data_IF_996858794912
#
_entry.id   IF_996858794912
#
_cell.length_a   1.000
_cell.length_b   1.000
_cell.length_c   1.000
_cell.angle_alpha   90.00
_cell.angle_beta   90.00
_cell.angle_gamma   90.00
#
_symmetry.space_group_name_H-M   'P 1'
#
loop_
_entity.id
_entity.type
_entity.pdbx_description
1 polymer ?
#
# COMPACT_ATOMS: atom_id res chain seq x y z
N UNK A 1 17.05 -6.90 3.47
CA UNK A 1 15.87 -7.16 2.80
C UNK A 1 15.46 -5.57 2.86
N UNK A 2 14.63 -5.16 4.19
CA UNK A 2 14.22 -3.90 4.23
C UNK A 2 14.75 -2.34 4.37
N UNK A 3 16.39 -2.58 4.30
CA UNK A 3 17.37 -1.94 4.20
C UNK A 3 17.15 -0.97 2.48
N UNK A 4 17.09 -2.62 1.53
CA UNK A 4 16.76 -1.69 0.00
C UNK A 4 15.92 -2.03 0.04
N UNK A 5 14.77 -2.58 0.14
CA UNK A 5 13.54 -2.68 -0.61
C UNK A 5 12.53 -1.59 0.60
N UNK A 6 12.73 -1.02 1.26
CA UNK A 6 11.76 -0.71 2.31
C UNK A 6 11.34 -1.45 3.32
N UNK A 7 10.33 -1.32 4.23
CA UNK A 7 9.60 -1.80 5.12
C UNK A 7 8.11 -2.86 3.86
N UNK A 8 7.57 -1.86 3.28
CA UNK A 8 6.66 -2.25 1.94
C UNK A 8 6.76 -3.22 1.50
N UNK A 9 7.90 -2.91 0.87
CA UNK A 9 8.81 -3.69 -0.61
C UNK A 9 9.56 -4.94 -0.30
N UNK A 10 10.20 -4.57 1.06
CA UNK A 10 10.42 -6.42 1.71
C UNK A 10 8.86 -6.95 2.32
N UNK A 11 8.10 -6.50 2.34
CA UNK A 11 6.69 -7.54 3.42
C UNK A 11 6.43 -7.87 1.73
N UNK A 12 5.90 -7.15 0.37
CA UNK A 12 5.16 -7.20 -0.75
C UNK A 12 6.09 -8.59 -1.55
N UNK A 13 7.03 -8.49 -1.20
CA UNK A 13 7.93 -9.55 -1.99
C UNK A 13 7.66 -11.05 -1.04
N UNK A 14 8.19 -10.58 0.53
CA UNK A 14 8.07 -11.71 0.77
C UNK A 14 6.46 -12.50 1.37
N UNK A 15 5.39 -11.70 1.02
CA UNK A 15 4.33 -11.94 0.98
C UNK A 15 4.11 -12.87 -0.48
N UNK A 16 4.95 -12.19 -1.59
CA UNK A 16 4.82 -13.14 -2.63
C UNK A 16 5.32 -14.24 -3.02
N UNK A 17 6.34 -14.36 -1.92
CA UNK A 17 7.53 -15.68 -1.70
C UNK A 17 6.80 -16.90 -1.42
N UNK A 18 5.83 -16.36 -0.60
CA UNK A 18 5.32 -17.75 0.39
C UNK A 18 3.75 -17.85 -0.50
N UNK A 19 3.92 -17.42 -1.40
CA UNK A 19 2.48 -18.22 -2.34
C UNK A 19 1.17 -17.41 -2.13
N UNK A 20 1.04 -16.14 -1.54
CA UNK A 20 0.16 -15.20 -1.86
C UNK A 20 -0.44 -14.58 -2.45
N UNK A 21 -1.33 -14.60 -2.69
CA UNK A 21 -2.38 -13.86 -3.98
C UNK A 21 -1.69 -11.77 -4.04
N UNK A 22 -0.88 -11.89 -4.33
CA UNK A 22 0.46 -10.41 -4.21
C UNK A 22 -0.33 -9.77 -5.75
N UNK A 23 -0.90 -8.83 -6.12
CA UNK A 23 -0.79 -8.15 -7.69
C UNK A 23 0.50 -7.49 -8.05
N UNK A 24 1.25 -8.08 -9.21
CA UNK A 24 2.22 -8.20 -9.50
C UNK A 24 2.92 -7.08 -9.66
N UNK A 25 4.26 -6.67 -9.42
CA UNK A 25 4.63 -5.17 -9.28
C UNK A 25 6.38 -4.93 -9.21
N UNK A 26 7.01 -4.35 -9.10
CA UNK A 26 8.47 -4.23 -8.92
C UNK A 26 9.01 -3.27 -7.58
N UNK A 27 9.63 -3.52 -7.54
CA UNK A 27 11.04 -1.98 -6.31
C UNK A 27 11.57 -1.36 -6.51
N UNK A 28 11.84 -0.18 -6.76
CA UNK A 28 12.71 0.27 -7.28
C UNK A 28 13.63 0.83 -5.63
N UNK A 29 15.06 0.44 -5.56
CA UNK A 29 15.80 0.21 -4.20
C UNK A 29 15.61 1.99 -3.71
N UNK A 30 16.27 1.82 -2.30
CA UNK A 30 16.39 2.95 -1.86
C UNK A 30 18.27 3.06 -1.72
N UNK A 31 18.87 2.62 -2.47
CA UNK A 31 20.18 2.75 -3.59
C UNK A 31 20.00 3.68 -4.05
N UNK A 32 18.72 3.10 -5.08
CA UNK A 32 18.49 4.28 -6.63
C UNK A 32 17.97 5.80 -6.24
N UNK A 33 17.81 6.19 -4.87
CA UNK A 33 17.08 7.23 -4.54
C UNK A 33 18.25 7.89 -3.70
N UNK A 34 19.44 7.23 -3.53
CA UNK A 34 20.02 7.75 -2.90
C UNK A 34 21.23 8.09 -4.13
N UNK A 35 21.44 7.09 -5.29
CA UNK A 35 22.10 7.80 -6.47
C UNK A 35 21.58 9.02 -6.69
N UNK A 36 20.44 8.74 -7.05
CA UNK A 36 19.64 9.89 -7.49
C UNK A 36 19.82 11.23 -6.58
N UNK A 37 20.01 11.54 -5.61
CA UNK A 37 20.02 12.58 -4.63
C UNK A 37 21.63 12.97 -4.49
N UNK A 38 22.37 12.11 -4.57
CA UNK A 38 23.96 12.30 -4.72
C UNK A 38 24.08 12.64 -6.50
N UNK A 39 23.61 12.39 -7.30
CA UNK A 39 23.60 13.34 -8.77
C UNK A 39 22.44 14.37 -8.89
N UNK A 40 22.69 15.23 -7.70
CA UNK A 40 21.53 16.18 -8.28
C UNK A 40 20.23 16.04 -8.59
N UNK A 41 19.62 15.31 -7.76
CA UNK A 41 18.13 15.15 -8.23
C UNK A 41 17.80 14.85 -9.82
N UNK A 42 19.12 14.04 -10.68
CA UNK A 42 19.25 13.61 -11.91
C UNK A 42 18.80 12.02 -11.53
N UNK A 43 18.37 11.30 -12.93
CA UNK A 43 17.86 9.58 -12.57
C UNK A 43 19.39 8.99 -12.96
N UNK A 44 20.09 7.99 -12.30
CA UNK A 44 21.40 7.40 -12.21
C UNK A 44 20.97 6.66 -13.87
N UNK A 45 21.84 6.30 -14.58
CA UNK A 45 22.09 5.99 -16.11
C UNK A 45 21.91 4.78 -15.89
N UNK A 46 20.94 3.80 -16.58
CA UNK A 46 20.72 2.46 -16.46
C UNK A 46 19.20 1.79 -15.78
N UNK A 47 18.97 3.07 -14.97
CA UNK A 47 17.81 2.65 -14.15
C UNK A 47 16.59 2.60 -14.78
N UNK A 48 15.87 3.89 -15.54
CA UNK A 48 15.37 3.66 -16.15
C UNK A 48 14.82 2.35 -17.51
N UNK A 49 16.02 2.01 -17.86
CA UNK A 49 15.90 1.03 -18.89
C UNK A 49 15.22 -0.37 -17.92
N UNK A 50 16.07 -0.44 -16.68
CA UNK A 50 15.43 -1.52 -15.58
C UNK A 50 14.46 -1.43 -15.49
N UNK A 51 14.24 -0.24 -14.93
CA UNK A 51 12.30 0.46 -14.51
C UNK A 51 11.09 -0.05 -15.54
N UNK A 52 11.31 -0.12 -16.87
CA UNK A 52 10.97 -0.60 -17.87
C UNK A 52 10.68 -2.06 -18.39
N UNK A 53 12.15 -2.50 -18.32
CA UNK A 53 12.09 -4.40 -18.09
C UNK A 53 11.16 -4.82 -16.97
N UNK A 54 11.89 -4.62 -15.53
CA UNK A 54 10.13 -4.66 -14.91
C UNK A 54 8.52 -3.96 -15.16
N UNK A 55 8.45 -3.19 -15.62
CA UNK A 55 6.80 -3.05 -15.92
C UNK A 55 7.18 -4.13 -17.09
N UNK A 56 7.65 -4.42 -17.91
CA UNK A 56 7.26 -5.46 -19.44
C UNK A 56 7.23 -6.52 -18.28
N UNK A 57 7.83 -6.98 -17.51
CA UNK A 57 7.22 -8.02 -16.61
C UNK A 57 5.79 -8.23 -16.35
N UNK A 58 5.61 -7.14 -15.62
CA UNK A 58 4.17 -6.92 -14.96
C UNK A 58 3.04 -7.07 -16.11
N UNK A 59 3.18 -6.21 -17.27
CA UNK A 59 2.61 -5.96 -18.57
C UNK A 59 2.04 -7.58 -18.73
N UNK A 60 3.18 -8.72 -18.99
CA UNK A 60 3.08 -10.13 -19.25
C UNK A 60 2.77 -10.73 -18.73
N UNK A 61 3.03 -10.74 -17.24
CA UNK A 61 2.12 -11.57 -16.06
C UNK A 61 0.69 -11.04 -16.22
N UNK A 62 0.26 -9.92 -16.08
CA UNK A 62 -1.16 -9.31 -16.66
C UNK A 62 -2.06 -9.59 -17.42
N UNK A 63 -1.10 -9.64 -18.88
CA UNK A 63 -1.95 -9.50 -20.31
C UNK A 63 -2.53 -8.34 -20.98
N UNK A 64 -1.70 -7.33 -19.90
CA UNK A 64 -2.26 -6.17 -20.03
C UNK A 64 -0.86 -4.72 -20.22
N UNK A 65 -1.59 -3.82 -20.94
CA UNK A 65 -0.46 -2.84 -21.36
C UNK A 65 -0.40 -1.65 -20.57
N UNK A 66 -0.13 -0.33 -20.54
CA UNK A 66 0.24 1.05 -20.06
C UNK A 66 -0.41 1.62 -21.01
N UNK A 67 -1.13 2.02 -21.34
CA UNK A 67 -1.70 2.92 -22.39
C UNK A 67 -2.48 2.18 -23.43
N UNK A 68 -2.41 0.84 -23.02
CA UNK A 68 -4.07 0.06 -24.18
C UNK A 68 -5.13 0.59 -23.83
N UNK A 69 -5.90 0.91 -24.47
CA UNK A 69 -7.75 1.16 -24.56
C UNK A 69 -8.55 0.03 -24.22
N UNK A 70 -8.08 -1.55 -25.10
CA UNK A 70 -8.72 -2.64 -24.92
C UNK A 70 -8.11 -3.14 -24.02
N UNK A 71 -6.41 -3.36 -23.38
CA UNK A 71 -6.52 -3.75 -22.25
C UNK A 71 -5.54 -3.03 -20.66
N UNK A 72 -6.21 -2.23 -20.62
CA UNK A 72 -5.02 -1.61 -19.82
C UNK A 72 -4.86 -1.76 -18.63
N UNK A 73 -3.43 -1.58 -18.54
CA UNK A 73 -2.79 -1.93 -17.49
C UNK A 73 -2.70 -0.49 -16.56
N UNK A 74 -3.35 -0.13 -15.30
CA UNK A 74 -3.19 1.20 -14.10
C UNK A 74 -1.96 0.04 -13.16
N UNK A 75 -1.35 1.54 -12.87
CA UNK A 75 -0.15 1.20 -11.80
C UNK A 75 -0.63 2.07 -10.38
N UNK A 76 -0.06 1.69 -9.38
CA UNK A 76 0.08 2.58 -7.84
C UNK A 76 1.46 2.43 -8.08
N UNK A 77 1.65 3.92 -6.93
CA UNK A 77 3.00 4.13 -7.01
C UNK A 77 3.34 4.85 -5.85
N UNK A 78 3.96 3.68 -4.74
CA UNK A 78 3.88 3.69 -2.98
C UNK A 78 4.78 3.82 -2.84
N UNK A 79 5.32 5.52 -2.12
CA UNK A 79 6.80 5.35 -1.37
C UNK A 79 6.98 3.99 -0.33
N UNK A 80 8.18 3.38 0.14
CA UNK A 80 8.62 2.34 1.21
C UNK A 80 9.80 3.40 1.63
N UNK A 81 9.97 3.57 3.16
CA UNK A 81 11.11 3.56 3.77
C UNK A 81 11.34 2.22 4.67
N UNK A 82 12.46 2.15 5.04
CA UNK A 82 12.71 1.00 5.59
C UNK A 82 12.18 0.94 7.16
N UNK A 83 11.87 2.13 7.14
CA UNK A 83 10.85 2.75 8.84
C UNK A 83 9.36 3.03 8.43
N UNK A 84 8.78 3.33 9.31
CA UNK A 84 7.89 4.59 8.94
C UNK A 84 8.27 5.43 8.88
N UNK A 85 7.51 6.18 7.87
CA UNK A 85 8.07 8.08 7.87
C UNK A 85 6.61 8.75 7.43
N UNK A 86 6.29 10.04 8.16
CA UNK A 86 5.87 10.83 7.82
C UNK A 86 5.85 11.56 6.74
N UNK A 87 5.58 12.48 6.38
CA UNK A 87 5.88 13.72 4.84
C UNK A 87 6.69 13.39 3.83
N UNK A 88 6.50 11.63 3.65
CA UNK A 88 6.79 10.98 1.96
C UNK A 88 5.62 11.07 1.09
N UNK A 89 5.85 11.09 0.36
CA UNK A 89 4.85 10.90 -1.32
C UNK A 89 3.69 10.32 -0.70
N UNK A 90 2.47 10.97 -0.68
CA UNK A 90 1.08 9.98 -0.38
C UNK A 90 1.13 9.08 -1.60
N UNK A 91 0.16 8.16 -1.35
CA UNK A 91 -0.04 6.92 -2.29
C UNK A 91 -0.69 7.88 -4.02
N UNK A 92 -0.01 7.07 -5.26
CA UNK A 92 -1.05 7.52 -6.58
C UNK A 92 -1.20 6.65 -6.93
N UNK A 93 -2.59 6.59 -6.98
CA UNK A 93 -3.18 5.17 -8.01
C UNK A 93 -3.89 6.04 -9.01
N UNK A 94 -4.08 4.57 -9.97
CA UNK A 94 -4.85 4.86 -11.14
C UNK A 94 -3.86 5.27 -12.86
N UNK A 95 -2.17 5.45 -12.20
CA UNK A 95 -1.17 6.09 -13.02
C UNK A 95 -1.60 4.95 -14.58
N UNK A 96 -1.56 5.87 -15.41
CA UNK A 96 -2.12 5.29 -16.56
C UNK A 96 -2.70 6.04 -17.56
N UNK A 97 -3.90 6.73 -16.97
CA UNK A 97 -4.72 6.93 -17.11
C UNK A 97 -5.28 8.12 -18.06
N UNK A 98 -5.76 7.92 -19.30
CA UNK A 98 -5.83 8.76 -19.87
C UNK A 98 -7.15 8.98 -20.90
N UNK A 99 -7.15 10.18 -21.67
CA UNK A 99 -8.73 10.15 -21.86
C UNK A 99 -8.92 8.72 -23.14
N UNK A 100 -7.99 8.21 -23.76
CA UNK A 100 -8.44 7.03 -24.40
C UNK A 100 -8.37 5.81 -23.66
N UNK A 101 -7.69 5.77 -22.61
CA UNK A 101 -7.25 4.34 -21.45
C UNK A 101 -9.08 4.85 -20.26
N UNK A 102 -9.57 6.08 -20.24
CA UNK A 102 -10.39 6.39 -19.49
C UNK A 102 -11.69 5.59 -20.26
N UNK A 103 -11.71 5.93 -21.62
CA UNK A 103 -12.85 5.51 -22.80
C UNK A 103 -13.11 3.76 -22.50
N UNK A 104 -11.91 3.29 -22.60
CA UNK A 104 -11.73 1.81 -22.55
C UNK A 104 -12.44 1.06 -21.21
N UNK A 105 -11.72 1.72 -20.51
CA UNK A 105 -11.96 1.67 -18.78
C UNK A 105 -13.34 1.11 -18.64
N UNK A 106 -14.06 2.70 -19.23
CA UNK A 106 -15.58 2.76 -19.29
C UNK A 106 -16.28 1.89 -19.65
N UNK A 107 -15.81 1.44 -21.06
CA UNK A 107 -16.13 0.17 -21.54
C UNK A 107 -16.77 -1.29 -21.37
N UNK A 108 -15.78 -1.24 -20.11
CA UNK A 108 -15.67 -2.55 -19.47
C UNK A 108 -16.19 -2.63 -17.82
N UNK A 109 -16.51 -0.82 -17.45
CA UNK A 109 -16.57 -1.41 -15.83
C UNK A 109 -17.63 -0.03 -15.69
N UNK A 110 -17.73 0.71 -16.33
CA UNK A 110 -18.78 1.51 -16.19
C UNK A 110 -17.86 2.51 -16.57
N UNK A 111 -19.06 3.82 -17.01
CA UNK A 111 -18.72 4.87 -17.31
C UNK A 111 -18.23 6.08 -16.22
N UNK A 112 -19.42 5.55 -15.06
CA UNK A 112 -19.16 6.33 -13.92
C UNK A 112 -18.14 6.21 -13.37
N UNK A 113 -17.39 4.58 -13.18
CA UNK A 113 -16.54 4.10 -12.68
C UNK A 113 -15.10 4.88 -12.96
N UNK A 114 -15.05 4.72 -14.46
CA UNK A 114 -13.92 5.09 -15.24
C UNK A 114 -13.63 6.77 -15.18
N UNK A 115 -14.26 7.60 -15.18
CA UNK A 115 -14.32 8.59 -15.18
C UNK A 115 -14.19 9.83 -13.65
N UNK A 116 -15.02 9.05 -12.80
CA UNK A 116 -14.37 8.71 -11.41
C UNK A 116 -12.85 8.88 -11.02
N UNK A 117 -12.70 7.67 -11.57
CA UNK A 117 -11.52 6.90 -10.94
C UNK A 117 -10.51 7.64 -12.11
N UNK A 118 -10.74 8.26 -13.29
CA UNK A 118 -9.70 9.66 -14.11
C UNK A 118 -9.66 10.70 -13.35
N UNK A 119 -11.10 11.25 -12.70
CA UNK A 119 -10.83 12.60 -11.90
C UNK A 119 -9.88 12.59 -10.82
N UNK A 120 -10.21 11.04 -10.17
CA UNK A 120 -9.42 11.22 -9.00
C UNK A 120 -7.47 10.99 -9.27
N UNK A 121 -7.36 10.40 -10.48
CA UNK A 121 -5.92 10.16 -10.49
C UNK A 121 -5.70 11.75 -10.97
N UNK A 122 -6.38 12.94 -11.36
CA UNK A 122 -5.56 14.32 -11.89
C UNK A 122 -5.67 14.71 -10.65
N UNK A 123 -6.90 14.54 -9.34
CA UNK A 123 -6.62 15.55 -8.24
C UNK A 123 -5.42 15.02 -7.59
N UNK A 124 -4.98 13.40 -7.10
CA UNK A 124 -3.96 12.99 -6.67
C UNK A 124 -2.50 13.08 -7.22
N UNK A 125 -1.96 13.13 -8.65
CA UNK A 125 -1.62 13.15 -9.11
C UNK A 125 -1.34 14.50 -9.40
N UNK A 126 -1.96 15.44 -9.23
CA UNK A 126 -1.68 17.18 -9.52
C UNK A 126 -1.24 17.66 -8.10
N UNK A 127 -2.06 17.33 -6.82
CA UNK A 127 -2.32 17.68 -5.42
C UNK A 127 -0.42 17.05 -5.30
N UNK A 128 -0.17 15.81 -5.58
CA UNK A 128 0.62 14.87 -4.50
C UNK A 128 1.89 15.05 -5.66
N UNK A 129 2.01 14.73 -7.03
CA UNK A 129 2.83 15.04 -8.05
C UNK A 129 3.62 16.17 -8.25
N UNK A 130 2.65 17.37 -7.93
CA UNK A 130 2.87 18.81 -9.26
C UNK A 130 2.95 19.91 -7.96
N UNK A 131 2.53 19.50 -6.72
CA UNK A 131 1.87 20.63 -5.86
C UNK A 131 0.65 21.49 -6.55
N UNK A 132 -0.43 21.24 -7.29
CA UNK A 132 -1.19 22.21 -8.58
C UNK A 132 -2.61 22.31 -7.62
N UNK A 133 -3.27 23.07 -7.31
CA UNK A 133 -4.80 23.54 -7.54
C UNK A 133 -5.30 23.05 -8.50
N UNK A 134 -6.66 22.33 -8.51
CA UNK A 134 -7.43 21.84 -9.41
C UNK A 134 -7.74 22.59 -11.33
N UNK A 135 -7.99 24.13 -11.24
CA UNK A 135 -8.35 24.70 -12.12
C UNK A 135 -6.88 24.69 -13.26
N UNK A 136 -5.91 24.21 -13.07
CA UNK A 136 -4.95 24.53 -14.00
C UNK A 136 -3.66 23.07 -14.77
N UNK A 137 -4.72 21.74 -14.26
CA UNK A 137 -3.66 20.74 -14.28
C UNK A 137 -2.95 20.26 -15.53
N UNK A 138 -3.62 20.56 -16.52
CA UNK A 138 -3.82 19.84 -17.94
C UNK A 138 -2.15 20.93 -18.67
N UNK A 139 -2.11 22.06 -18.71
CA UNK A 139 -1.17 23.25 -19.21
C UNK A 139 0.11 23.10 -18.17
N UNK A 140 0.19 23.14 -17.03
CA UNK A 140 1.18 23.01 -16.04
C UNK A 140 1.66 21.38 -15.98
N UNK A 141 1.10 20.07 -16.26
CA UNK A 141 1.38 19.23 -16.66
C UNK A 141 2.45 18.63 -17.66
N UNK A 142 2.35 19.46 -18.57
CA UNK A 142 3.18 19.65 -19.78
C UNK A 142 3.84 20.70 -19.44
N UNK A 143 4.08 21.55 -18.93
CA UNK A 143 5.31 22.73 -18.62
C UNK A 143 6.08 21.79 -17.39
N UNK A 144 5.33 21.20 -16.94
CA UNK A 144 6.50 20.23 -15.99
C UNK A 144 6.98 19.06 -16.54
N UNK A 145 6.28 17.83 -16.98
CA UNK A 145 6.90 17.09 -17.75
C UNK A 145 8.37 17.93 -18.98
N UNK A 146 8.08 18.70 -19.65
CA UNK A 146 9.15 19.71 -20.22
C UNK A 146 10.31 20.41 -19.48
N UNK A 147 10.03 20.41 -17.62
CA UNK A 147 10.80 21.14 -17.07
C UNK A 147 11.78 19.98 -16.17
N UNK A 148 11.11 19.22 -16.08
CA UNK A 148 12.01 17.51 -15.85
C UNK A 148 12.74 17.42 -16.93
N UNK A 149 12.22 17.24 -18.21
CA UNK A 149 12.62 16.36 -19.21
C UNK A 149 12.20 15.07 -19.37
N UNK A 150 10.94 14.97 -19.04
CA UNK A 150 10.49 13.42 -18.74
C UNK A 150 8.87 13.36 -19.66
N UNK A 151 9.16 12.52 -20.61
CA UNK A 151 7.86 11.86 -21.67
C UNK A 151 6.97 11.19 -20.74
N UNK A 152 6.95 10.68 -19.39
CA UNK A 152 6.53 9.40 -19.41
C UNK A 152 6.05 9.86 -17.81
N UNK A 153 4.58 9.69 -17.28
CA UNK A 153 3.72 9.84 -16.25
C UNK A 153 3.94 8.93 -14.91
N UNK A 154 4.82 7.97 -15.47
CA UNK A 154 5.59 6.85 -14.35
C UNK A 154 6.76 7.37 -13.93
N UNK A 155 7.68 7.85 -15.11
CA UNK A 155 9.02 8.46 -14.85
C UNK A 155 8.73 9.62 -13.57
N UNK A 156 8.00 10.33 -13.82
CA UNK A 156 7.44 11.58 -12.97
C UNK A 156 7.49 11.16 -11.67
N UNK A 157 6.13 10.21 -11.11
CA UNK A 157 6.05 9.64 -10.16
C UNK A 157 7.02 9.45 -9.58
N UNK A 158 8.10 8.03 -10.04
CA UNK A 158 8.86 7.99 -9.63
C UNK A 158 9.78 8.91 -8.89
N UNK A 159 10.20 10.04 -9.54
CA UNK A 159 11.03 11.69 -9.50
C UNK A 159 10.24 11.85 -8.16
N UNK A 160 9.33 12.15 -7.93
CA UNK A 160 8.54 12.86 -6.64
C UNK A 160 8.04 11.90 -5.72
N UNK A 161 8.83 11.01 -5.68
CA UNK A 161 8.66 9.81 -4.51
C UNK A 161 10.30 9.89 -3.94
N UNK A 162 11.17 10.02 -4.65
CA UNK A 162 12.14 10.41 -4.46
C UNK A 162 12.62 11.61 -4.25
N UNK A 163 11.98 12.75 -4.81
CA UNK A 163 12.13 14.05 -4.17
C UNK A 163 11.18 14.22 -2.65
N UNK A 164 10.56 13.60 -2.28
CA UNK A 164 9.43 13.36 -1.34
C UNK A 164 10.78 13.58 0.22
N UNK A 165 11.41 12.54 -0.60
CA UNK A 165 12.65 11.78 1.12
C UNK A 165 13.03 13.36 1.37
N UNK A 166 12.72 14.06 0.60
CA UNK A 166 13.71 15.49 1.03
C UNK A 166 13.08 16.65 1.63
N UNK A 167 11.46 16.61 1.72
CA UNK A 167 10.59 17.34 2.64
C UNK A 167 11.44 17.66 3.06
N UNK A 168 10.45 18.95 3.88
CA UNK A 168 11.12 20.15 4.74
C UNK A 168 10.44 18.99 6.06
N UNK A 169 8.79 18.53 6.06
CA UNK A 169 8.76 17.32 6.96
C UNK A 169 9.38 15.93 7.29
N UNK A 170 9.20 15.76 5.99
CA UNK A 170 10.25 13.97 6.54
C UNK A 170 11.64 14.48 7.29
N UNK A 171 12.41 15.39 6.71
CA UNK A 171 13.63 15.92 7.54
C UNK A 171 13.62 16.41 8.87
N UNK A 172 12.44 17.19 8.83
CA UNK A 172 12.09 17.41 10.42
C UNK A 172 11.41 16.01 11.16
N UNK A 173 10.73 15.58 10.66
CA UNK A 173 10.43 13.80 11.10
C UNK A 173 11.96 13.33 11.30
N UNK A 174 12.95 13.05 10.88
CA UNK A 174 13.82 12.48 11.01
C UNK A 174 14.52 12.95 12.02
N UNK A 175 14.82 14.77 12.15
CA UNK A 175 15.28 14.90 13.10
C UNK A 175 15.29 15.38 14.35
N UNK A 176 13.89 15.34 14.53
CA UNK A 176 12.70 14.80 15.70
C UNK A 176 12.79 13.46 16.74
N UNK A 177 13.21 12.56 15.82
CA UNK A 177 13.19 11.13 16.12
C UNK A 177 14.62 10.49 16.35
N UNK A 178 15.51 11.30 16.02
CA UNK A 178 16.78 11.39 15.74
C UNK A 178 17.38 9.85 14.82
N UNK A 179 16.90 9.93 13.97
CA UNK A 179 16.85 8.24 12.52
C UNK A 179 17.70 9.18 11.67
N UNK A 180 18.89 8.13 11.92
CA UNK A 180 20.18 8.59 11.37
C UNK A 180 20.24 7.07 10.48
N UNK A 181 21.41 7.25 9.54
CA UNK A 181 21.95 6.11 8.53
C UNK A 181 21.16 5.35 7.70
N UNK A 182 19.58 6.32 7.66
CA UNK A 182 19.15 5.97 6.27
C UNK A 182 19.20 6.15 5.16
N UNK A 183 19.14 5.63 3.73
CA UNK A 183 19.90 5.40 2.71
C UNK A 183 18.90 6.74 1.33
N UNK A 184 17.34 6.19 1.67
CA UNK A 184 16.77 6.85 0.84
C UNK A 184 14.92 6.24 1.06
N UNK A 185 14.48 6.27 0.28
CA UNK A 185 13.22 5.69 0.06
C UNK A 185 13.46 4.79 -1.14
N UNK A 186 12.25 3.54 -1.03
CA UNK A 186 12.36 2.53 -1.81
C UNK A 186 10.85 3.06 -2.52
N UNK A 187 10.35 3.08 -3.97
CA UNK A 187 9.56 2.78 -4.76
C UNK A 187 8.86 1.70 -5.21
N UNK A 188 7.48 1.40 -4.81
CA UNK A 188 6.58 0.38 -5.15
C UNK A 188 5.79 0.68 -6.29
N UNK A 189 6.23 0.06 -7.47
CA UNK A 189 5.12 -0.13 -8.39
C UNK A 189 4.53 -0.99 -8.47
N UNK A 190 3.10 -1.03 -8.35
CA UNK A 190 2.13 -2.40 -8.24
C UNK A 190 0.88 -2.17 -8.86
N UNK A 191 0.41 -3.27 -10.20
CA UNK A 191 -0.65 -3.35 -10.89
C UNK A 191 -2.08 -2.47 -9.92
N UNK A 192 -2.31 -2.17 -10.56
CA UNK A 192 -3.96 -1.93 -10.10
C UNK A 192 -5.31 -2.95 -9.98
N UNK A 193 -5.64 -3.18 -8.67
CA UNK A 193 -6.86 -4.13 -8.33
C UNK A 193 -8.23 -3.18 -7.64
N UNK A 194 -8.88 -3.69 -8.24
CA UNK A 194 -10.39 -2.99 -8.10
C UNK A 194 -11.24 -3.37 -7.54
N UNK A 195 -11.70 -2.97 -6.32
CA UNK A 195 -12.44 -3.21 -5.55
C UNK A 195 -14.50 -2.62 -5.70
N UNK A 196 -13.94 -2.18 -6.82
CA UNK A 196 -15.52 -1.00 -7.29
C UNK A 196 -16.11 -1.62 -8.56
N UNK A 197 -15.57 -3.04 -8.96
CA UNK A 197 -16.16 -3.39 -10.72
C UNK A 197 -17.36 -3.81 -10.26
N UNK A 198 -18.43 -3.89 -9.18
CA UNK A 198 -19.60 -4.42 -8.32
C UNK A 198 -19.57 -5.01 -7.74
N UNK A 199 -20.84 -5.43 -6.92
CA UNK A 199 -20.97 -5.91 -5.81
C UNK A 199 -20.42 -7.96 -5.77
N UNK A 200 -19.44 -7.78 -6.77
CA UNK A 200 -18.43 -9.32 -6.53
C UNK A 200 -17.36 -8.53 -6.20
N UNK A 201 -17.03 -7.50 -6.11
CA UNK A 201 -15.90 -6.58 -5.25
C UNK A 201 -15.78 -5.84 -3.93
N UNK A 202 -14.52 -5.50 -3.87
CA UNK A 202 -14.28 -5.02 -2.32
C UNK A 202 -13.30 -4.74 -1.69
N UNK A 203 -13.31 -4.12 -0.66
CA UNK A 203 -11.85 -3.46 -0.22
C UNK A 203 -11.58 -3.62 1.36
N UNK A 204 -10.81 -4.19 2.08
CA UNK A 204 -11.14 -4.45 3.24
C UNK A 204 -9.62 -4.00 4.05
N UNK A 205 -9.98 -3.95 5.64
CA UNK A 205 -8.96 -3.86 6.25
C UNK A 205 -8.67 -4.25 7.47
N UNK A 206 -7.96 -5.53 7.68
CA UNK A 206 -8.14 -6.24 9.17
C UNK A 206 -6.52 -6.71 10.05
N UNK A 207 -7.18 -7.05 10.97
CA UNK A 207 -5.96 -7.41 12.07
C UNK A 207 -6.32 -8.96 12.04
N UNK A 208 -5.23 -9.41 12.15
CA UNK A 208 -5.60 -11.02 12.59
C UNK A 208 -5.88 -11.59 13.70
N UNK A 209 -6.31 -10.68 14.74
CA UNK A 209 -6.62 -10.81 16.08
C UNK A 209 -6.87 -9.24 16.89
N UNK A 210 -7.78 -9.09 17.55
CA UNK A 210 -8.50 -8.07 17.79
C UNK A 210 -7.15 -7.01 18.52
N UNK A 211 -7.21 -5.81 18.18
CA UNK A 211 -5.81 -5.21 18.76
C UNK A 211 -5.83 -4.57 19.82
N UNK A 212 -7.17 -4.28 20.47
CA UNK A 212 -7.63 -3.73 22.10
C UNK A 212 -7.77 -4.60 22.70
N UNK A 213 -8.07 -6.25 22.47
CA UNK A 213 -8.43 -6.66 23.73
C UNK A 213 -7.44 -8.42 23.66
N UNK A 214 -6.45 -8.36 22.56
CA UNK A 214 -6.21 -9.32 22.10
C UNK A 214 -6.94 -10.79 21.62
N UNK A 215 -8.01 -10.75 21.48
CA UNK A 215 -8.83 -12.25 21.26
C UNK A 215 -8.39 -12.73 19.96
N UNK A 216 -8.07 -13.94 19.98
CA UNK A 216 -7.73 -14.73 18.61
C UNK A 216 -9.47 -14.52 17.85
N UNK A 217 -9.69 -13.55 17.33
CA UNK A 217 -10.77 -13.19 16.39
C UNK A 217 -10.07 -12.41 15.02
N UNK A 218 -10.77 -12.22 13.67
CA UNK A 218 -9.98 -11.78 12.64
C UNK A 218 -11.19 -10.63 13.40
N UNK A 219 -10.76 -9.25 13.57
CA UNK A 219 -11.07 -7.90 13.22
C UNK A 219 -10.65 -7.21 12.07
N UNK A 220 -11.90 -6.59 11.71
CA UNK A 220 -11.49 -5.49 10.75
C UNK A 220 -12.64 -5.47 10.10
N UNK A 221 -12.16 -4.31 8.91
CA UNK A 221 -13.96 -3.76 8.50
C UNK A 221 -13.72 -3.86 6.75
N UNK A 222 -14.81 -4.33 6.16
CA UNK A 222 -15.15 -4.50 4.59
C UNK A 222 -15.62 -3.66 3.89
N UNK A 223 -15.86 -3.13 2.56
CA UNK A 223 -16.82 -2.36 1.84
C UNK A 223 -17.06 -2.88 1.04
N UNK A 224 -18.06 -3.60 0.65
CA UNK A 224 -18.78 -3.92 -0.88
C UNK A 224 -18.52 -3.06 -1.71
N UNK A 225 -18.47 -3.07 -3.21
CA UNK A 225 -18.97 -2.35 -4.45
C UNK A 225 -17.99 -0.25 -3.72
N UNK A 226 -17.06 -0.57 -3.30
CA UNK A 226 -16.56 1.06 -3.05
C UNK A 226 -15.80 1.61 -3.71
N UNK A 227 -16.80 2.56 -4.16
CA UNK A 227 -15.77 3.61 -5.72
C UNK A 227 -14.75 3.78 -5.02
N UNK A 228 -13.64 3.69 -4.01
CA UNK A 228 -12.72 3.99 -3.87
C UNK A 228 -12.10 2.56 -3.15
N UNK A 229 -10.21 2.69 -3.75
CA UNK A 229 -9.39 2.03 -3.28
C UNK A 229 -9.14 2.14 -1.86
N UNK A 230 -8.97 1.78 -0.92
CA UNK A 230 -8.24 1.83 0.40
C UNK A 230 -8.46 2.90 1.31
N UNK A 231 -8.98 4.78 0.19
CA UNK A 231 -8.89 6.11 1.24
C UNK A 231 -10.46 5.85 1.37
N UNK A 232 -11.00 5.41 1.03
CA UNK A 232 -12.47 5.17 1.49
C UNK A 232 -12.59 5.04 2.97
N UNK A 233 -12.27 3.37 3.73
CA UNK A 233 -11.67 3.10 4.87
C UNK A 233 -11.01 4.34 5.58
N UNK A 234 -9.87 4.86 5.06
CA UNK A 234 -9.21 5.80 6.00
C UNK A 234 -9.86 7.20 6.40
N UNK A 235 -10.96 7.28 4.98
CA UNK A 235 -11.69 8.61 5.14
C UNK A 235 -13.02 9.02 5.90
N UNK A 236 -13.78 7.74 5.91
CA UNK A 236 -14.99 7.38 6.55
C UNK A 236 -15.93 7.70 6.40
N UNK A 237 -16.03 7.91 4.92
CA UNK A 237 -16.99 8.50 4.08
C UNK A 237 -18.67 7.74 4.11
N UNK A 238 -18.47 6.02 3.84
CA UNK A 238 -18.48 4.78 4.02
C UNK A 238 -19.07 4.31 5.25
N UNK A 239 -20.02 3.85 5.37
CA UNK A 239 -19.85 3.28 7.08
C UNK A 239 -19.51 1.68 6.48
N UNK A 240 -18.28 1.49 7.27
CA UNK A 240 -17.77 -0.02 6.85
C UNK A 240 -18.51 -0.82 7.73
N UNK A 241 -18.54 -2.48 6.91
CA UNK A 241 -19.30 -3.58 7.04
C UNK A 241 -18.10 -4.37 7.76
N UNK A 242 -18.56 -4.88 9.01
CA UNK A 242 -18.42 -6.21 9.46
C UNK A 242 -17.56 -7.10 8.45
N UNK A 243 -16.15 -8.05 8.59
CA UNK A 243 -15.43 -8.75 7.82
C UNK A 243 -16.99 -10.49 7.39
N UNK A 244 -17.79 -10.46 8.17
CA UNK A 244 -19.08 -11.27 8.12
C UNK A 244 -19.81 -10.90 7.02
N UNK A 245 -20.05 -9.71 6.32
CA UNK A 245 -20.71 -9.36 5.48
C UNK A 245 -19.75 -9.63 4.13
N UNK A 246 -18.27 -9.81 4.08
CA UNK A 246 -17.56 -10.30 3.06
C UNK A 246 -17.71 -12.01 2.79
N UNK A 247 -17.89 -12.91 3.91
CA UNK A 247 -17.97 -14.34 4.24
C UNK A 247 -19.68 -14.29 3.58
N UNK A 248 -20.59 -13.56 3.68
CA UNK A 248 -21.90 -13.87 2.91
C UNK A 248 -22.02 -13.40 1.52
N UNK A 249 -21.20 -12.58 1.12
CA UNK A 249 -21.38 -12.23 -0.50
C UNK A 249 -20.25 -12.72 -1.06
N UNK A 250 -19.18 -13.28 -0.76
CA UNK A 250 -17.84 -13.45 -1.42
C UNK A 250 -16.91 -14.38 -0.81
N UNK A 251 -18.12 -15.86 -0.27
CA UNK A 251 -17.62 -17.11 0.34
C UNK A 251 -15.86 -17.09 0.06
N UNK A 252 -15.56 -17.53 -1.20
CA UNK A 252 -14.39 -18.12 -1.68
C UNK A 252 -13.65 -17.41 -1.75
N UNK A 253 -13.39 -16.23 -1.78
CA UNK A 253 -12.34 -14.82 -1.24
C UNK A 253 -12.67 -14.87 0.74
N UNK A 254 -13.49 -15.06 1.08
CA UNK A 254 -12.93 -15.20 2.72
C UNK A 254 -12.44 -16.58 3.30
N UNK A 255 -12.70 -17.65 2.41
CA UNK A 255 -11.88 -18.90 2.90
C UNK A 255 -10.85 -18.72 2.76
N UNK A 256 -10.19 -17.84 1.22
CA UNK A 256 -9.18 -17.40 0.98
C UNK A 256 -7.81 -16.74 1.79
N UNK A 257 -8.56 -16.03 2.21
CA UNK A 257 -8.58 -14.61 3.43
C UNK A 257 -8.45 -15.56 4.78
N UNK A 258 -8.69 -16.16 4.82
CA UNK A 258 -9.41 -16.83 6.54
C UNK A 258 -7.45 -17.78 6.24
N UNK A 259 -7.48 -18.36 5.01
CA UNK A 259 -6.49 -18.88 5.14
C UNK A 259 -4.76 -18.10 5.37
N UNK A 260 -5.04 -17.24 4.31
CA UNK A 260 -3.82 -16.39 4.40
C UNK A 260 -3.21 -15.34 5.60
N UNK A 261 -4.31 -15.82 6.42
CA UNK A 261 -4.46 -14.61 7.50
C UNK A 261 -3.48 -15.95 8.71
N UNK A 262 -3.99 -16.91 8.61
CA UNK A 262 -3.10 -18.01 9.17
C UNK A 262 -1.47 -18.55 8.55
N UNK A 263 -1.53 -18.48 7.86
CA UNK A 263 -0.27 -18.36 6.67
C UNK A 263 0.66 -17.36 7.24
N UNK A 264 0.21 -15.90 7.32
CA UNK A 264 1.05 -14.69 7.85
C UNK A 264 1.43 -14.86 9.25
N UNK A 265 0.40 -15.29 10.10
CA UNK A 265 0.42 -15.64 11.63
C UNK A 265 1.65 -16.53 11.50
N UNK A 266 1.33 -17.76 10.82
CA UNK A 266 2.49 -18.77 11.12
C UNK A 266 4.22 -18.33 10.15
N UNK A 267 4.02 -17.98 9.52
CA UNK A 267 5.51 -17.03 8.35
C UNK A 267 6.06 -16.05 9.32
N UNK A 268 5.51 -14.96 9.73
CA UNK A 268 6.03 -13.81 10.42
C UNK A 268 5.82 -14.15 12.49
N UNK A 269 5.10 -15.14 12.78
CA UNK A 269 5.04 -15.05 14.22
C UNK A 269 4.50 -13.95 14.70
N UNK A 270 3.42 -13.17 14.23
CA UNK A 270 3.23 -11.94 14.63
C UNK A 270 1.81 -11.96 14.55
N UNK A 271 0.68 -10.84 14.75
CA UNK A 271 -0.76 -10.43 14.41
C UNK A 271 -0.25 -9.54 13.16
N UNK A 272 -1.10 -9.88 12.15
CA UNK A 272 -0.72 -8.65 11.23
C UNK A 272 -2.05 -8.06 11.01
N UNK A 273 -1.45 -6.62 10.60
CA UNK A 273 -2.26 -5.79 10.19
C UNK A 273 -2.44 -5.85 8.78
N UNK A 274 -3.38 -6.43 8.08
CA UNK A 274 -3.70 -6.81 6.51
C UNK A 274 -4.80 -5.82 5.87
N UNK A 275 -4.09 -5.35 4.44
CA UNK A 275 -4.86 -4.45 3.68
C UNK A 275 -5.30 -5.30 2.32
N UNK A 276 -6.36 -5.80 2.19
CA UNK A 276 -7.13 -6.65 0.81
C UNK A 276 -8.07 -6.20 -0.18
N UNK A 277 -8.09 -6.43 -1.01
CA UNK A 277 -9.13 -6.06 -2.31
C UNK A 277 -9.65 -7.47 -2.65
N UNK A 278 -10.52 -7.73 -3.00
CA UNK A 278 -11.33 -8.67 -4.02
C UNK A 278 -11.86 -7.86 -4.90
N UNK A 279 -11.51 -8.95 -6.31
CA UNK A 279 -12.20 -8.10 -7.41
C UNK A 279 -12.52 -9.30 -8.25
N UNK A 280 -13.91 -9.19 -8.65
CA UNK A 280 -14.79 -10.24 -9.23
C UNK A 280 -14.42 -11.46 -8.54
N UNK A 281 -14.58 -11.41 -7.51
CA UNK A 281 -14.43 -12.84 -6.62
C UNK A 281 -13.24 -13.15 -6.25
N UNK A 282 -12.35 -12.40 -6.92
CA UNK A 282 -10.75 -12.83 -6.70
C UNK A 282 -10.15 -12.08 -5.56
N UNK A 283 -9.34 -12.97 -4.73
CA UNK A 283 -8.21 -11.84 -3.64
C UNK A 283 -7.14 -11.61 -3.96
N UNK A 284 -6.88 -10.31 -3.24
CA UNK A 284 -5.41 -9.63 -3.63
C UNK A 284 -4.84 -8.87 -2.16
N UNK A 285 -3.89 -9.27 -1.70
CA UNK A 285 -3.21 -9.23 -0.87
C UNK A 285 -1.99 -7.74 -1.49
N UNK A 286 -2.55 -6.42 -0.93
CA UNK A 286 -1.77 -5.45 -0.74
C UNK A 286 -1.47 -5.13 -0.40
N UNK A 287 -1.27 -5.08 1.06
CA UNK A 287 0.31 -4.78 2.48
C UNK A 287 -0.32 -5.76 3.84
N UNK A 288 0.99 -6.72 4.13
CA UNK A 288 0.80 -6.86 5.38
C UNK A 288 1.90 -6.00 6.26
N UNK A 289 1.39 -5.94 7.66
CA UNK A 289 2.72 -5.37 8.84
C UNK A 289 2.27 -6.27 10.22
N UNK A 290 3.10 -6.04 10.72
CA UNK A 290 2.82 -6.33 12.25
C UNK A 290 2.13 -5.30 12.60
N UNK A 291 0.87 -5.60 13.39
CA UNK A 291 -0.51 -4.55 13.88
C UNK A 291 -0.59 -3.89 14.60
N UNK A 292 -0.27 -2.91 15.13
CA UNK A 292 -0.41 -1.80 16.28
C UNK A 292 -1.61 -2.44 17.12
N UNK A 293 -0.85 -2.22 18.76
CA UNK A 293 -1.86 -3.27 19.79
C UNK A 293 -1.95 -2.22 20.91
N UNK A 294 -2.48 -2.70 21.41
CA UNK A 294 -2.77 -1.72 23.12
C UNK A 294 -1.65 -2.79 23.91
N UNK A 295 -1.57 -2.30 25.41
CA UNK A 295 -0.64 -3.14 26.04
C UNK A 295 -1.55 -4.27 26.55
N UNK A 296 -2.76 -4.66 26.69
CA UNK A 296 -3.38 -5.44 27.24
C UNK A 296 -3.46 -6.37 25.66
N UNK A 297 -3.97 -5.84 24.40
CA UNK A 297 -3.57 -7.03 23.27
C UNK A 297 -2.45 -7.26 23.10
N UNK A 298 -1.19 -6.52 23.90
CA UNK A 298 0.37 -7.42 23.06
C UNK A 298 0.70 -8.40 23.89
N UNK A 299 0.20 -8.72 25.96
CA UNK A 299 0.75 -9.71 26.35
C UNK A 299 -0.41 -10.39 26.01
N UNK A 300 -1.64 -10.06 25.76
CA UNK A 300 -2.46 -11.44 25.25
C UNK A 300 -2.00 -12.65 24.00
N UNK A 301 -1.54 -11.73 22.94
CA UNK A 301 -1.57 -11.81 22.25
C UNK A 301 -0.31 -12.65 22.02
N UNK A 302 0.45 -12.50 22.76
CA UNK A 302 2.27 -12.81 23.59
C UNK A 302 2.05 -14.40 24.13
N UNK A 303 1.16 -14.10 24.86
CA UNK A 303 0.93 -15.99 25.96
C UNK A 303 -0.01 -16.36 24.98
N UNK A 304 -0.82 -16.06 23.94
CA UNK A 304 -1.43 -16.76 23.39
C UNK A 304 -1.08 -17.63 21.97
N UNK A 305 0.00 -16.75 21.40
CA UNK A 305 1.22 -17.55 20.90
C UNK A 305 2.07 -18.49 21.54
N UNK A 306 2.29 -18.13 22.42
CA UNK A 306 3.34 -19.62 23.55
C UNK A 306 2.14 -20.79 23.40
N UNK A 307 0.82 -20.38 24.04
CA UNK A 307 -0.18 -21.67 24.43
C UNK A 307 -0.33 -22.69 23.08
N UNK A 308 -0.48 -21.46 21.71
CA UNK A 308 -0.15 -22.52 20.37
C UNK A 308 0.96 -22.96 20.00
N UNK A 309 2.07 -22.92 20.46
CA UNK A 309 3.18 -23.03 20.24
C UNK A 309 3.78 -22.47 18.90
N UNK A 310 3.50 -21.36 18.55
CA UNK A 310 3.86 -20.66 17.71
C UNK A 310 5.33 -19.82 17.79
N UNK A 311 5.32 -19.73 19.05
CA UNK A 311 6.35 -18.58 19.80
C UNK A 311 7.19 -19.44 20.41
N UNK A 312 7.88 -19.35 20.79
CA UNK A 312 8.72 -19.57 22.50
C UNK A 312 8.63 -18.58 23.10
N UNK A 313 9.24 -18.16 24.78
CA UNK A 313 9.02 -17.56 25.54
C UNK A 313 10.24 -16.32 25.32
N UNK A 314 11.13 -16.85 24.65
CA UNK A 314 12.35 -15.38 24.38
C UNK A 314 11.54 -14.72 23.13
N UNK A 315 11.19 -15.24 22.32
CA UNK A 315 10.50 -14.67 21.52
C UNK A 315 8.87 -13.66 21.80
N UNK A 316 8.11 -14.35 22.70
CA UNK A 316 7.25 -13.71 23.49
C UNK A 316 7.41 -12.49 24.17
N UNK A 317 8.52 -12.40 24.90
CA UNK A 317 9.16 -11.29 25.38
C UNK A 317 9.01 -10.33 24.37
N UNK A 318 9.63 -9.68 23.61
CA UNK A 318 9.79 -9.39 22.56
C UNK A 318 8.98 -8.70 21.71
N UNK A 319 8.01 -9.55 21.93
CA UNK A 319 6.54 -9.02 21.59
C UNK A 319 5.71 -7.93 22.41
N UNK A 320 6.54 -7.71 23.42
CA UNK A 320 6.08 -6.90 24.21
C UNK A 320 7.02 -5.65 24.42
N UNK A 321 6.70 -4.49 23.95
CA UNK A 321 7.54 -3.30 24.14
C UNK A 321 6.93 -2.92 25.59
N UNK A 322 8.15 -2.12 26.01
CA UNK A 322 8.47 -1.33 27.20
C UNK A 322 6.92 -0.32 26.85
N UNK A 323 6.48 0.29 26.66
CA UNK A 323 5.41 1.10 26.67
C UNK A 323 4.16 0.20 26.55
N UNK A 324 4.14 -1.08 26.00
CA UNK A 324 2.94 -1.67 25.67
C UNK A 324 3.09 -2.19 27.66
N UNK A 325 3.79 -2.31 28.46
CA UNK A 325 3.85 -2.65 29.92
C UNK A 325 3.52 -1.33 30.93
N UNK A 326 3.95 -0.08 30.07
CA UNK A 326 3.39 1.23 31.02
C UNK A 326 1.73 1.66 30.88
N UNK A 327 1.47 1.55 30.06
CA UNK A 327 -0.17 1.46 29.96
C UNK A 327 -0.37 0.69 30.83
N UNK A 328 -0.19 -0.51 31.05
CA UNK A 328 -0.87 -1.31 31.68
C UNK A 328 -0.76 -1.18 33.51
N UNK A 329 0.75 0.17 33.07
CA UNK A 329 0.65 -0.03 35.34
C UNK A 329 0.18 1.27 35.30
N UNK A 330 -0.51 1.96 34.55
CA UNK A 330 -1.46 3.24 35.04
C UNK A 330 -2.81 3.18 34.85
N UNK A 331 -3.79 4.00 35.35
CA UNK A 331 -5.48 3.67 35.01
C UNK A 331 -5.57 4.29 33.58
N UNK A 332 -6.44 3.68 32.70
CA UNK A 332 -6.28 4.04 31.35
C UNK A 332 -7.51 4.89 31.60
N UNK A 333 -8.13 5.87 30.55
CA UNK A 333 -9.78 6.31 30.55
C UNK A 333 -9.92 5.18 29.19
N UNK A 334 -11.05 4.18 29.37
CA UNK A 334 -11.79 3.78 28.59
C UNK A 334 -12.19 4.92 27.13
N UNK A 335 -12.17 4.66 26.06
CA UNK A 335 -12.66 5.44 25.21
C UNK A 335 -14.35 4.74 25.21
N UNK A 336 -15.10 5.84 25.11
CA UNK A 336 -16.68 5.16 25.44
C UNK A 336 -17.30 4.66 24.32
#
# INVERSE_FOLDING_TARGET
MKDLLGGKGANLAEMASIGLSVPPGFTVSTEACEQYQAAGKALPPGLWEETLEGLKWVEEYMGARLGDPARPLLLSVRSGAAVSMPGMMDTVLNLGLNDEVAAGLAAKSGDRFAYDSYRRFLDMFGNVVMDIPHALFEEKLEAMKAAKGVDNDLQLAVLAVFDSWDSPRANKYRSINQITGLRGTAVNVQCMVFGNMGNTSGTGVLFTRNPSTGEKKLYGEFLVNCLMQGEDVVAGIRTPEDLDAMRDHMPEAYTELVENCEILESHYKEMMDIEFTVQENRLWMLQCRSGKRTGTGAVKIAVDMVNEALVDRNTAIKMVEPGHLDQLLHPQVCEP
#
